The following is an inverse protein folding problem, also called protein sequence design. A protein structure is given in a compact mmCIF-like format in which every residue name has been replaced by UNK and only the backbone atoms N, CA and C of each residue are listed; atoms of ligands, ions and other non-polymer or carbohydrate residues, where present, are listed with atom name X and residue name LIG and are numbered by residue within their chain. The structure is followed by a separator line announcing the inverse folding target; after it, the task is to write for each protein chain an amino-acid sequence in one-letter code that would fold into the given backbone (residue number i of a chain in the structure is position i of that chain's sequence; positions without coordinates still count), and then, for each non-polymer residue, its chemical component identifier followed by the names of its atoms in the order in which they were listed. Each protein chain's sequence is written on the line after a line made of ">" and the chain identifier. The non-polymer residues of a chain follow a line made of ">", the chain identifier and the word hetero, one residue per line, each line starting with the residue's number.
data_IF_040603169271
#
_entry.id   IF_040603169271
#
_cell.length_a   1.000
_cell.length_b   1.000
_cell.length_c   1.000
_cell.angle_alpha   90.00
_cell.angle_beta   90.00
_cell.angle_gamma   90.00
#
_symmetry.space_group_name_H-M   'P 1'
#
loop_
_entity.id
_entity.type
_entity.pdbx_description
1 polymer ?
#
# COMPACT_ATOMS: atom_id res chain seq x y z
N UNK A 1 3.96 -7.88 6.17
CA UNK A 1 4.19 -7.20 7.65
C UNK A 1 5.12 -6.31 7.24
N UNK A 2 5.37 -5.32 7.69
CA UNK A 2 6.79 -4.28 7.05
C UNK A 2 6.90 -3.15 8.37
N UNK A 3 7.91 -3.12 8.75
CA UNK A 3 8.57 -2.32 10.01
C UNK A 3 8.66 -0.37 9.61
N UNK A 4 8.60 -0.19 11.02
CA UNK A 4 8.40 1.40 10.52
C UNK A 4 9.07 1.77 12.19
N UNK A 5 9.49 3.32 11.54
CA UNK A 5 10.06 3.83 12.86
C UNK A 5 9.25 5.34 13.65
N UNK A 6 8.09 5.01 13.26
CA UNK A 6 6.86 5.90 13.36
C UNK A 6 5.47 5.49 12.78
N UNK A 7 5.10 4.33 14.03
CA UNK A 7 3.53 3.70 13.84
C UNK A 7 2.35 4.10 13.70
N UNK A 8 2.84 5.51 14.25
CA UNK A 8 1.13 6.77 14.47
C UNK A 8 0.97 7.43 13.19
N UNK A 9 2.19 7.39 12.78
CA UNK A 9 2.62 8.06 11.17
C UNK A 9 2.19 7.51 10.19
N UNK A 10 2.71 6.09 10.03
CA UNK A 10 2.51 5.10 9.17
C UNK A 10 1.22 4.70 9.42
N UNK A 11 0.53 4.12 9.96
CA UNK A 11 -0.94 3.95 10.30
C UNK A 11 -1.55 4.79 9.68
N UNK A 12 -1.36 6.08 10.47
CA UNK A 12 -2.54 7.39 9.79
C UNK A 12 -2.73 7.03 8.38
N UNK A 13 -1.31 6.97 8.02
CA UNK A 13 -1.23 7.51 6.39
C UNK A 13 -1.52 5.98 5.37
N UNK A 14 -1.21 4.75 6.07
CA UNK A 14 -2.10 3.35 5.53
C UNK A 14 -3.76 3.03 5.65
N UNK A 15 -4.25 3.76 6.94
CA UNK A 15 -5.58 3.70 6.73
C UNK A 15 -6.51 4.86 5.69
N UNK A 16 -5.68 6.18 5.23
CA UNK A 16 -6.01 6.94 3.81
C UNK A 16 -6.34 6.09 2.93
N UNK A 17 -4.92 5.33 2.62
CA UNK A 17 -4.75 5.06 1.12
C UNK A 17 -5.43 3.77 1.03
N UNK A 18 -5.41 3.16 2.23
CA UNK A 18 -5.68 1.14 1.98
C UNK A 18 -7.60 1.17 2.21
N UNK A 19 -7.95 2.69 2.30
CA UNK A 19 -9.10 2.75 2.35
C UNK A 19 -10.25 2.65 1.21
N UNK A 20 -9.74 2.89 -0.40
CA UNK A 20 -10.47 2.92 -1.48
C UNK A 20 -10.02 1.37 -1.61
N UNK A 21 -8.90 0.51 -0.74
CA UNK A 21 -8.73 -1.05 -1.20
C UNK A 21 -10.14 -2.09 -0.19
N UNK A 22 -10.73 -1.43 0.49
CA UNK A 22 -11.59 -2.27 0.87
C UNK A 22 -10.98 -2.73 2.65
N UNK A 23 -9.57 -2.10 2.56
CA UNK A 23 -9.00 -2.73 3.97
C UNK A 23 -8.70 -1.66 4.77
N UNK A 24 -9.26 -1.97 6.48
CA UNK A 24 -9.59 -0.83 7.22
C UNK A 24 -8.67 -1.92 8.60
N UNK A 25 -8.52 -1.03 9.47
CA UNK A 25 -7.80 -1.43 10.96
C UNK A 25 -9.00 -2.46 11.56
N UNK A 26 -8.19 -3.43 11.72
CA UNK A 26 -9.36 -4.62 12.63
C UNK A 26 -8.31 -4.82 14.08
N UNK A 27 -7.35 -4.89 14.20
CA UNK A 27 -6.53 -4.90 15.34
C UNK A 27 -4.95 -4.45 15.59
N UNK A 28 -4.92 -3.45 16.95
CA UNK A 28 -3.77 -2.62 17.08
C UNK A 28 -3.35 -2.79 18.05
N UNK A 29 -1.98 -2.80 18.57
CA UNK A 29 -1.34 -2.38 20.21
C UNK A 29 -0.53 -1.96 20.09
N UNK A 30 0.18 -1.48 20.44
CA UNK A 30 1.54 0.00 21.05
C UNK A 30 2.59 -0.36 20.28
N UNK A 31 2.57 -1.80 19.39
CA UNK A 31 3.61 -2.80 18.81
C UNK A 31 3.24 -2.42 17.21
N UNK A 32 2.12 -2.52 17.29
CA UNK A 32 1.86 -2.79 15.62
C UNK A 32 0.18 -2.60 15.32
N UNK A 33 0.07 -2.22 13.85
CA UNK A 33 -1.59 -2.10 13.45
C UNK A 33 -1.67 -3.05 12.24
N UNK A 34 -2.89 -4.08 12.37
CA UNK A 34 -3.22 -4.81 11.24
C UNK A 34 -4.39 -4.26 10.80
N UNK A 35 -4.59 -4.90 9.47
CA UNK A 35 -5.73 -4.50 8.43
C UNK A 35 -6.23 -5.62 7.78
N UNK A 36 -7.51 -5.84 7.89
CA UNK A 36 -8.23 -6.84 7.20
C UNK A 36 -9.05 -6.18 5.89
N UNK A 37 -9.33 -7.28 5.09
CA UNK A 37 -10.57 -6.46 4.58
C UNK A 37 -11.96 -6.75 5.22
N UNK A 38 -12.86 -5.35 5.14
CA UNK A 38 -13.85 -5.28 5.81
C UNK A 38 -15.04 -6.48 6.04
N UNK A 39 -14.88 -7.18 4.77
CA UNK A 39 -16.05 -8.24 4.52
C UNK A 39 -15.29 -9.75 4.81
N UNK A 40 -14.05 -9.99 5.47
CA UNK A 40 -13.20 -11.10 6.12
C UNK A 40 -12.23 -10.38 7.07
N UNK A 41 -12.75 -10.07 8.19
CA UNK A 41 -11.86 -9.41 9.23
C UNK A 41 -10.83 -10.31 9.73
N UNK A 42 -11.54 -11.41 10.28
CA UNK A 42 -10.69 -12.57 10.83
C UNK A 42 -9.12 -12.89 9.67
N UNK A 43 -9.17 -12.49 8.40
CA UNK A 43 -8.22 -12.70 7.89
C UNK A 43 -7.10 -11.14 7.70
N UNK A 44 -6.56 -11.44 8.15
CA UNK A 44 -4.96 -10.16 8.11
C UNK A 44 -4.44 -9.91 7.05
N UNK A 45 -4.49 -9.27 6.15
CA UNK A 45 -3.79 -8.64 5.12
C UNK A 45 -2.63 -8.30 4.93
N UNK A 46 -2.77 -6.97 5.53
CA UNK A 46 -1.34 -6.57 6.19
C UNK A 46 -1.24 -5.93 7.39
N UNK A 47 0.00 -5.83 8.21
CA UNK A 47 0.08 -5.16 9.21
C UNK A 47 1.62 -4.11 9.26
N UNK A 48 1.64 -3.73 9.88
CA UNK A 48 2.70 -2.26 9.82
C UNK A 48 2.92 -2.66 11.38
N UNK A 49 4.48 -2.81 11.26
CA UNK A 49 4.69 -3.07 13.14
C UNK A 49 5.91 -2.40 13.47
N UNK A 50 6.17 -1.97 14.56
CA UNK A 50 8.06 -1.35 14.96
C UNK A 50 8.62 -2.92 14.72
N UNK A 51 10.08 -2.47 14.69
CA UNK A 51 10.81 -3.66 14.17
C UNK A 51 11.29 -4.90 15.56
N UNK A 52 11.05 -5.77 15.25
CA UNK A 52 10.69 -7.33 16.66
C UNK A 52 12.24 -6.73 17.21
N UNK A 53 13.06 -6.50 16.56
CA UNK A 53 14.55 -6.29 17.71
C UNK A 53 14.78 -4.96 17.77
N UNK A 54 13.41 -4.41 17.88
CA UNK A 54 13.77 -2.68 18.46
C UNK A 54 14.71 -2.22 18.04
N UNK A 55 15.71 -2.34 16.71
CA UNK A 55 16.36 -1.70 16.23
C UNK A 55 15.42 -0.74 15.26
N UNK A 56 15.95 0.54 14.57
CA UNK A 56 15.48 1.17 13.52
C UNK A 56 15.28 0.67 12.68
N UNK A 57 14.14 0.78 12.32
CA UNK A 57 13.86 0.31 10.55
C UNK A 57 14.50 0.57 9.32
N UNK A 58 14.41 -0.27 8.52
CA UNK A 58 15.32 0.40 7.31
C UNK A 58 14.87 -0.61 6.02
N UNK A 59 14.76 0.16 4.89
CA UNK A 59 14.39 -0.60 3.80
C UNK A 59 15.65 -1.62 2.80
N UNK A 60 16.67 -1.72 3.10
CA UNK A 60 17.45 -1.92 2.09
C UNK A 60 17.82 -1.20 0.72
N UNK A 61 18.12 -1.74 -0.36
CA UNK A 61 18.15 -1.21 -1.49
C UNK A 61 16.75 -1.19 -2.15
N UNK A 62 16.05 -1.73 -2.25
CA UNK A 62 14.67 -2.36 -2.58
C UNK A 62 13.58 -2.44 -1.76
N UNK A 63 12.23 -2.43 -1.35
CA UNK A 63 11.34 -3.12 -0.80
C UNK A 63 10.19 -2.15 -1.43
N UNK A 64 9.31 -3.12 -1.90
CA UNK A 64 7.95 -2.69 -2.10
C UNK A 64 6.55 -3.76 -1.91
N UNK A 65 5.90 -3.38 -1.44
CA UNK A 65 4.96 -4.06 -1.00
C UNK A 65 3.17 -3.62 -2.29
N UNK A 66 2.83 -4.71 -2.86
CA UNK A 66 1.89 -4.53 -3.93
C UNK A 66 0.40 -5.01 -3.37
N UNK A 67 -0.57 -4.36 -3.71
CA UNK A 67 -2.21 -4.14 -2.97
C UNK A 67 -3.03 -4.42 -4.34
N UNK A 68 -3.76 -5.50 -4.57
CA UNK A 68 -4.81 -5.55 -5.69
C UNK A 68 -5.86 -4.65 -5.05
N UNK A 69 -6.30 -3.81 -6.56
CA UNK A 69 -7.04 -2.79 -6.82
C UNK A 69 -8.39 -3.69 -7.26
N UNK A 70 -9.42 -3.27 -7.50
CA UNK A 70 -10.66 -3.92 -8.20
C UNK A 70 -11.10 -2.84 -9.61
N UNK A 71 -10.34 -1.84 -9.64
CA UNK A 71 -10.13 -0.90 -10.96
C UNK A 71 -9.20 0.20 -11.31
N UNK A 72 -9.28 0.41 -12.34
CA UNK A 72 -8.25 1.62 -12.59
C UNK A 72 -9.01 2.67 -11.56
N UNK A 73 -9.96 3.09 -11.36
CA UNK A 73 -10.35 4.45 -10.24
C UNK A 73 -10.13 4.17 -9.13
N UNK A 74 -9.70 2.38 -8.74
CA UNK A 74 -9.31 2.57 -7.09
C UNK A 74 -7.97 2.79 -7.28
N UNK A 75 -7.32 2.24 -8.48
CA UNK A 75 -5.75 2.96 -8.44
C UNK A 75 -5.55 4.19 -8.44
N UNK A 76 -6.53 4.86 -9.09
CA UNK A 76 -6.27 5.90 -9.54
C UNK A 76 -6.66 7.06 -7.88
N UNK A 77 -7.28 6.87 -7.29
CA UNK A 77 -7.92 7.45 -6.06
C UNK A 77 -6.63 6.79 -5.17
N UNK A 78 -6.23 5.58 -4.93
CA UNK A 78 -4.55 5.62 -4.26
C UNK A 78 -4.12 6.10 -4.26
N UNK A 79 -3.10 6.29 -5.13
CA UNK A 79 -2.23 6.98 -6.00
C UNK A 79 -2.44 8.70 -5.44
N UNK A 80 -3.55 9.41 -5.59
CA UNK A 80 -4.02 10.67 -5.48
C UNK A 80 -4.35 10.85 -4.08
N UNK A 81 -4.60 10.31 -3.21
CA UNK A 81 -4.97 10.05 -1.63
C UNK A 81 -3.28 9.89 -1.16
N UNK A 82 -2.18 9.03 -1.50
CA UNK A 82 -0.99 9.05 -0.84
C UNK A 82 -0.44 10.08 -1.20
N UNK A 83 -0.43 10.72 -1.96
CA UNK A 83 0.73 12.10 -2.55
C UNK A 83 -0.11 13.05 -1.74
N UNK A 84 -1.52 13.07 -1.73
CA UNK A 84 -2.45 14.39 -0.83
C UNK A 84 -1.59 14.07 0.93
N UNK A 85 -1.37 12.52 0.90
CA UNK A 85 -1.44 12.35 2.13
C UNK A 85 0.62 12.75 2.95
N UNK A 86 1.44 12.98 2.12
CA UNK A 86 2.40 12.62 2.61
C UNK A 86 3.67 11.92 1.32
N UNK A 87 2.92 10.97 0.63
CA UNK A 87 3.60 10.37 0.22
C UNK A 87 4.68 10.93 -1.12
N UNK A 88 5.40 10.26 -1.78
CA UNK A 88 6.37 10.85 -2.80
C UNK A 88 5.20 10.12 -3.83
N UNK A 89 5.74 10.09 -5.50
CA UNK A 89 5.39 9.87 -6.60
C UNK A 89 6.67 8.62 -6.69
N UNK A 90 6.66 7.04 -6.61
CA UNK A 90 7.52 6.26 -7.25
C UNK A 90 7.37 5.52 -8.42
N UNK A 91 6.10 5.75 -8.92
CA UNK A 91 5.33 5.46 -10.11
C UNK A 91 4.24 6.06 -10.71
N UNK A 92 3.86 6.68 -11.74
CA UNK A 92 2.84 7.38 -11.60
C UNK A 92 1.93 6.17 -12.49
N UNK A 93 0.42 6.66 -12.18
CA UNK A 93 -0.46 5.66 -13.42
C UNK A 93 -0.42 5.75 -14.02
N UNK A 94 -0.42 3.86 -14.64
CA UNK A 94 -0.29 3.77 -15.75
C UNK A 94 -0.51 1.94 -16.12
N UNK A 95 -0.72 1.73 -17.35
CA UNK A 95 -0.42 -0.13 -17.65
C UNK A 95 0.76 0.14 -17.80
N UNK A 96 1.21 -1.41 -17.44
CA UNK A 96 2.36 -2.11 -17.64
C UNK A 96 1.79 -3.48 -18.42
N UNK A 97 2.67 -3.94 -19.46
CA UNK A 97 3.48 -2.61 -20.09
C UNK A 97 1.76 -1.95 -20.73
N UNK A 98 2.64 -0.89 -21.65
CA UNK A 98 1.52 0.09 -21.93
C UNK A 98 0.35 -0.89 -23.37
N UNK A 99 0.90 -1.59 -23.99
CA UNK A 99 0.46 -2.10 -24.92
C UNK A 99 0.55 -4.00 -25.02
N UNK A 100 -0.22 -4.40 -25.02
CA UNK A 100 -0.89 -6.06 -24.89
C UNK A 100 -2.24 -6.50 -24.72
N UNK A 101 -2.34 -7.88 -24.25
CA UNK A 101 -3.83 -8.62 -24.31
C UNK A 101 -3.73 -8.74 -22.87
N UNK A 102 -2.94 -8.35 -22.06
CA UNK A 102 -3.27 -8.36 -20.37
C UNK A 102 -2.29 -7.54 -20.04
N UNK A 103 -2.81 -6.48 -19.36
CA UNK A 103 -1.88 -5.23 -18.45
C UNK A 103 -2.46 -4.91 -17.58
N UNK A 104 -1.13 -5.02 -16.39
CA UNK A 104 -1.72 -4.14 -14.98
C UNK A 104 -1.23 -2.62 -15.08
N UNK A 105 -2.68 -2.39 -14.52
CA UNK A 105 -2.86 -0.74 -14.19
C UNK A 105 -1.96 -0.59 -13.13
N UNK A 106 -1.51 0.18 -12.68
CA UNK A 106 -0.61 0.70 -11.63
C UNK A 106 -0.01 1.44 -11.55
N UNK A 107 0.03 2.00 -10.11
CA UNK A 107 0.85 3.26 -9.55
C UNK A 107 2.03 2.48 -8.03
N UNK A 108 2.77 3.40 -7.66
CA UNK A 108 3.33 3.54 -6.72
C UNK A 108 3.72 4.74 -5.80
N UNK A 109 3.92 4.78 -4.71
CA UNK A 109 4.39 5.73 -3.79
C UNK A 109 4.90 5.32 -3.04
N UNK A 110 5.89 5.74 -2.39
CA UNK A 110 7.38 5.93 -0.99
C UNK A 110 5.75 6.70 0.46
N UNK A 111 5.74 5.32 1.13
CA UNK A 111 4.93 5.81 2.11
C UNK A 111 5.32 7.63 3.48
N UNK A 112 4.57 7.96 3.96
CA UNK A 112 4.91 9.28 4.55
C UNK A 112 5.68 9.05 5.39
N UNK A 113 6.40 8.06 5.63
CA UNK A 113 7.62 8.24 7.23
C UNK A 113 8.71 8.14 5.84
N UNK A 114 8.55 8.18 4.63
CA UNK A 114 9.85 7.65 3.41
C UNK A 114 10.97 6.64 4.15
N UNK A 115 11.71 6.30 3.11
CA UNK A 115 12.86 5.90 3.38
C UNK A 115 12.61 3.88 4.19
N UNK A 116 11.79 3.93 4.48
CA UNK A 116 11.09 2.30 4.88
C UNK A 116 10.21 1.80 3.69
N UNK A 117 9.65 1.73 3.30
CA UNK A 117 9.45 0.92 1.98
C UNK A 117 7.94 1.78 0.98
N UNK A 118 7.98 1.05 0.31
CA UNK A 118 6.98 1.78 -1.21
C UNK A 118 5.95 1.05 -1.17
N UNK A 119 4.58 1.41 -1.55
CA UNK A 119 3.59 0.60 -1.94
C UNK A 119 3.33 1.21 -2.84
N UNK A 120 2.32 -0.11 -3.76
CA UNK A 120 1.67 0.07 -4.97
C UNK A 120 -0.25 -0.79 -4.87
N UNK A 121 -0.51 -0.07 -5.75
CA UNK A 121 -1.94 -0.22 -6.11
C UNK A 121 -1.93 -0.99 -7.57
N UNK A 122 -2.61 -1.99 -7.71
CA UNK A 122 -2.58 -2.48 -9.37
C UNK A 122 -3.58 -3.54 -9.53
N UNK A 123 -4.46 -3.15 -10.94
CA UNK A 123 -5.55 -4.06 -10.78
C UNK A 123 -4.96 -4.62 -12.57
N UNK A 124 -5.63 -6.07 -12.55
CA UNK A 124 -5.23 -6.42 -14.16
C UNK A 124 -6.32 -5.94 -15.14
N UNK A 125 -5.79 -6.35 -16.09
CA UNK A 125 -6.72 -5.43 -17.44
C UNK A 125 -6.36 -6.74 -18.31
N UNK A 126 -7.80 -7.10 -18.91
CA UNK A 126 -7.87 -8.02 -19.52
C UNK A 126 -8.74 -7.67 -20.57
N UNK A 127 -7.99 -7.51 -22.51
CA UNK A 127 -8.60 -7.39 -23.78
C UNK A 127 -8.68 -8.58 -24.07
N UNK A 128 -9.93 -8.59 -24.94
CA UNK A 128 -10.74 -9.35 -25.27
C UNK A 128 -10.77 -9.25 -26.44
N UNK A 129 -10.42 -10.07 -27.80
CA UNK A 129 -10.51 -9.33 -29.21
C UNK A 129 -12.24 -9.30 -29.89
#
# INVERSE_FOLDING_TARGET
>A
MVGTNDLAQESRFHELVLKPLALIRFNSNPDYVAYALHMVPEAIEFCVTLPFDQQPAHYGNWSMIAFTAESRATVDHFHQIGLYNGGSNEGKIGSRPPEGLSTINMCAISTATKHVFSIMAATLERTFP
#
